data_IF_144228548678
#
_entry.id   IF_144228548678
#
_cell.length_a   1.000
_cell.length_b   1.000
_cell.length_c   1.000
_cell.angle_alpha   90.00
_cell.angle_beta   90.00
_cell.angle_gamma   90.00
#
_symmetry.space_group_name_H-M   'P 1'
#
loop_
_entity.id
_entity.type
_entity.pdbx_description
1 polymer ?
#
# COMPACT_ATOMS: atom_id res chain seq x y z
N UNK A 1 -31.44 62.28 -1.48
CA UNK A 1 -32.09 60.82 -1.16
C UNK A 1 -31.06 60.23 -1.13
N UNK A 2 -30.33 60.34 -0.18
CA UNK A 2 -28.69 59.44 0.42
C UNK A 2 -29.05 57.90 0.47
N UNK A 3 -28.32 57.18 -0.42
CA UNK A 3 -28.42 55.58 -0.57
C UNK A 3 -27.67 55.14 0.34
N UNK A 4 -27.70 54.91 1.36
CA UNK A 4 -26.60 54.19 2.84
C UNK A 4 -26.36 52.65 1.64
N UNK A 5 -25.23 52.27 1.08
CA UNK A 5 -24.58 51.29 1.35
C UNK A 5 -24.37 50.66 2.42
N UNK A 6 -24.70 49.60 2.72
CA UNK A 6 -24.30 48.94 3.76
C UNK A 6 -23.00 47.86 3.70
N UNK A 7 -22.18 47.90 3.96
CA UNK A 7 -20.94 47.19 3.78
C UNK A 7 -20.87 45.75 4.09
N UNK A 8 -20.84 44.83 3.36
CA UNK A 8 -21.39 43.41 3.35
C UNK A 8 -20.34 43.11 4.55
N UNK A 9 -20.93 42.38 5.81
CA UNK A 9 -20.32 41.67 7.09
C UNK A 9 -18.61 40.54 5.74
N UNK A 10 -17.49 41.05 5.81
CA UNK A 10 -16.61 39.91 5.84
C UNK A 10 -16.41 38.17 6.38
N UNK A 11 -17.26 37.62 5.29
CA UNK A 11 -16.81 36.10 6.41
C UNK A 11 -15.47 35.59 6.33
N UNK A 12 -15.34 35.86 7.72
CA UNK A 12 -13.99 35.27 8.01
C UNK A 12 -14.14 33.58 8.42
N UNK A 13 -13.74 33.37 6.98
CA UNK A 13 -13.54 31.59 7.08
C UNK A 13 -12.63 31.46 7.99
N UNK A 14 -12.81 31.07 9.37
CA UNK A 14 -12.10 30.77 10.43
C UNK A 14 -10.90 29.55 9.97
N UNK A 15 -9.85 29.66 10.13
CA UNK A 15 -8.85 28.71 9.39
C UNK A 15 -8.78 27.47 10.28
N UNK A 16 -9.66 26.66 10.42
CA UNK A 16 -9.70 25.03 11.11
C UNK A 16 -8.42 25.19 11.93
N UNK A 17 -7.97 25.12 12.97
CA UNK A 17 -7.18 25.05 13.80
C UNK A 17 -6.50 23.83 13.89
N UNK A 18 -5.18 23.44 13.12
CA UNK A 18 -4.82 22.15 12.65
C UNK A 18 -5.36 21.50 14.38
N UNK A 19 -5.57 19.94 13.86
CA UNK A 19 -5.77 19.85 15.79
C UNK A 19 -4.40 19.30 15.92
N UNK A 20 -3.99 19.10 17.10
CA UNK A 20 -2.76 19.44 17.97
C UNK A 20 -1.98 17.44 17.80
N UNK A 21 -0.78 17.41 17.05
CA UNK A 21 -0.19 16.17 17.43
C UNK A 21 -1.26 15.19 17.59
N UNK A 22 -1.56 14.56 17.68
CA UNK A 22 -2.35 12.97 18.40
C UNK A 22 -1.70 12.36 19.00
N UNK A 23 -2.29 12.12 20.23
CA UNK A 23 -1.19 11.12 21.53
C UNK A 23 -1.09 9.89 20.43
N UNK A 24 0.23 9.04 20.46
CA UNK A 24 -0.24 7.91 20.02
C UNK A 24 -0.95 6.90 19.89
N UNK A 25 -1.67 6.68 18.84
CA UNK A 25 -2.60 5.57 18.46
C UNK A 25 -2.66 4.05 19.22
N UNK A 26 -3.66 3.95 20.76
CA UNK A 26 -3.61 3.07 21.34
C UNK A 26 -4.26 1.48 20.10
N UNK A 27 -3.55 0.62 21.12
CA UNK A 27 -3.48 -0.50 20.00
C UNK A 27 -4.75 -0.69 19.41
N UNK A 28 -5.82 -0.52 19.92
CA UNK A 28 -7.18 -1.12 19.39
C UNK A 28 -7.51 -0.14 18.40
N UNK A 29 -6.72 1.03 18.50
CA UNK A 29 -7.17 2.38 17.65
C UNK A 29 -6.52 2.39 16.55
N UNK A 30 -5.55 1.44 16.29
CA UNK A 30 -5.06 1.07 15.00
C UNK A 30 -5.72 -0.29 14.37
N UNK A 31 -6.52 -1.28 14.98
CA UNK A 31 -7.34 -1.94 14.10
C UNK A 31 -8.43 -0.95 13.43
N UNK A 32 -8.94 -0.29 14.53
CA UNK A 32 -10.22 1.25 13.87
C UNK A 32 -9.38 1.57 12.71
N UNK A 33 -8.41 2.47 12.67
CA UNK A 33 -7.74 2.97 11.30
C UNK A 33 -7.10 2.19 10.26
N UNK A 34 -7.21 0.69 10.48
CA UNK A 34 -7.01 -0.08 9.47
C UNK A 34 -8.25 -0.18 8.67
N UNK A 35 -9.36 -0.10 9.29
CA UNK A 35 -10.75 -0.39 8.76
C UNK A 35 -11.61 1.35 8.01
N UNK A 36 -10.36 1.88 7.71
CA UNK A 36 -10.65 2.85 6.96
C UNK A 36 -10.09 3.33 5.41
N UNK A 37 -9.57 2.67 5.42
CA UNK A 37 -8.67 1.86 3.84
C UNK A 37 -10.07 1.33 3.14
N UNK A 38 -10.61 1.74 2.34
CA UNK A 38 -11.80 1.29 1.65
C UNK A 38 -10.94 0.51 0.08
N UNK A 39 -11.26 -0.68 1.00
CA UNK A 39 -11.02 -1.49 -0.79
C UNK A 39 -11.73 -2.11 -1.52
N UNK A 40 -12.60 -1.67 -1.21
CA UNK A 40 -14.03 -1.44 -2.43
C UNK A 40 -14.79 -0.90 -2.91
N UNK A 41 -15.78 -0.54 -3.52
CA UNK A 41 -17.03 0.49 -3.79
C UNK A 41 -17.73 -0.23 -4.61
N UNK A 42 -18.98 -0.38 -3.90
CA UNK A 42 -20.27 -1.18 -4.29
C UNK A 42 -21.27 -0.38 -5.86
N UNK A 43 -20.43 0.89 -5.69
CA UNK A 43 -20.72 1.63 -6.63
C UNK A 43 -20.20 1.48 -8.05
N UNK A 44 -18.96 0.64 -8.17
CA UNK A 44 -18.59 0.47 -8.97
C UNK A 44 -18.70 -0.33 -10.00
N UNK A 45 -18.69 -0.08 -11.38
CA UNK A 45 -18.85 -1.90 -12.07
C UNK A 45 -18.34 -2.41 -11.97
N UNK A 46 -19.13 -3.77 -11.72
CA UNK A 46 -18.32 -5.04 -11.78
C UNK A 46 -17.45 -5.29 -12.91
N UNK A 47 -16.46 -5.50 -12.99
CA UNK A 47 -15.67 -6.25 -14.32
C UNK A 47 -15.95 -7.92 -13.90
N UNK A 48 -16.22 -8.92 -15.17
CA UNK A 48 -16.38 -10.02 -14.66
C UNK A 48 -14.93 -10.68 -15.68
N UNK A 49 -14.80 -11.83 -15.04
CA UNK A 49 -13.77 -12.55 -16.25
C UNK A 49 -12.31 -12.19 -15.93
N UNK A 50 -11.99 -11.44 -14.85
CA UNK A 50 -10.39 -11.54 -14.19
C UNK A 50 -10.61 -12.80 -13.06
N UNK A 51 -8.95 -13.34 -13.65
CA UNK A 51 -8.29 -14.27 -13.18
C UNK A 51 -8.05 -13.71 -11.21
N UNK A 52 -7.99 -14.99 -10.59
CA UNK A 52 -8.26 -14.47 -9.51
C UNK A 52 -5.95 -14.45 -9.33
N UNK A 53 -5.91 -14.02 -8.07
CA UNK A 53 -3.69 -13.69 -8.22
C UNK A 53 -4.26 -15.17 -7.75
N UNK A 54 -2.72 -16.23 -8.23
CA UNK A 54 -2.36 -17.44 -7.56
C UNK A 54 -0.66 -17.28 -7.27
N UNK A 55 0.12 -18.02 -6.59
CA UNK A 55 1.50 -18.52 -6.55
C UNK A 55 2.21 -18.49 -7.93
N UNK A 56 0.88 -18.71 -9.11
CA UNK A 56 1.47 -19.33 -10.44
C UNK A 56 1.59 -18.01 -11.49
N UNK A 57 0.33 -17.07 -11.68
CA UNK A 57 0.62 -16.57 -12.46
C UNK A 57 1.13 -15.22 -11.81
N UNK A 58 1.62 -14.99 -10.48
CA UNK A 58 2.38 -13.74 -10.01
C UNK A 58 3.63 -14.30 -10.58
N UNK A 59 4.35 -14.94 -11.33
CA UNK A 59 5.76 -15.46 -11.46
C UNK A 59 5.71 -15.93 -13.03
N UNK A 60 4.58 -15.46 -13.61
CA UNK A 60 4.20 -16.11 -15.24
C UNK A 60 4.71 -14.59 -15.82
N UNK A 61 5.01 -14.93 -17.57
CA UNK A 61 5.52 -13.84 -17.96
C UNK A 61 4.38 -13.23 -19.42
N UNK A 62 3.33 -14.89 -19.52
CA UNK A 62 2.42 -14.66 -19.62
C UNK A 62 1.28 -13.92 -19.64
N UNK A 63 1.24 -13.90 -18.29
CA UNK A 63 0.16 -12.71 -17.76
C UNK A 63 0.26 -11.24 -17.00
N UNK A 64 2.19 -10.97 -18.19
CA UNK A 64 1.79 -9.86 -17.98
C UNK A 64 0.93 -8.87 -18.30
N UNK A 65 1.05 -7.82 -18.12
CA UNK A 65 0.03 -6.71 -18.78
C UNK A 65 -2.13 -7.34 -18.28
N UNK A 66 -2.32 -8.47 -18.19
CA UNK A 66 -3.25 -8.99 -17.46
C UNK A 66 -3.69 -8.07 -16.28
N UNK A 67 -4.99 -8.16 -15.41
CA UNK A 67 -5.77 -7.62 -14.43
C UNK A 67 -6.29 -8.91 -13.87
N UNK A 68 -5.67 -8.97 -12.36
CA UNK A 68 -6.08 -9.97 -11.19
C UNK A 68 -6.51 -9.70 -10.38
N UNK A 69 -7.72 -10.02 -9.85
CA UNK A 69 -8.60 -10.04 -8.67
C UNK A 69 -7.92 -10.42 -7.38
N UNK A 70 -7.55 -9.70 -6.46
CA UNK A 70 -7.00 -10.62 -4.96
C UNK A 70 -7.89 -11.28 -4.38
N UNK A 71 -7.92 -12.31 -3.76
CA UNK A 71 -8.71 -12.98 -3.14
C UNK A 71 -9.03 -12.93 -1.76
N UNK A 72 -10.19 -13.04 -0.89
CA UNK A 72 -10.45 -12.31 -0.01
C UNK A 72 -9.76 -12.73 1.20
N UNK A 73 -9.10 -13.55 1.22
CA UNK A 73 -8.19 -14.29 2.37
C UNK A 73 -6.88 -13.59 2.37
N UNK A 74 -6.37 -13.57 1.09
CA UNK A 74 -5.26 -12.45 0.63
C UNK A 74 -5.18 -11.15 1.23
N UNK A 75 -6.93 -10.65 0.70
CA UNK A 75 -6.96 -9.31 1.49
C UNK A 75 -6.41 -9.14 2.91
N UNK A 76 -7.54 -10.45 3.83
CA UNK A 76 -7.32 -9.91 5.23
C UNK A 76 -6.12 -9.88 5.96
N UNK A 77 -5.18 -10.98 4.86
CA UNK A 77 -3.33 -11.20 5.29
C UNK A 77 -2.71 -9.95 5.16
N UNK A 78 -2.89 -9.12 4.19
CA UNK A 78 -2.40 -7.96 3.52
C UNK A 78 -2.62 -6.83 4.52
N UNK A 79 -4.16 -6.53 5.31
CA UNK A 79 -4.93 -5.67 5.83
C UNK A 79 -3.99 -5.93 7.19
N UNK A 80 -3.70 -7.59 7.89
CA UNK A 80 -3.18 -7.73 8.85
C UNK A 80 -1.85 -6.64 9.13
N UNK A 81 -1.02 -7.07 8.10
CA UNK A 81 0.26 -6.71 7.71
C UNK A 81 0.55 -4.85 7.58
N UNK A 82 -0.76 -4.23 7.00
CA UNK A 82 -1.03 -3.08 6.83
C UNK A 82 -0.40 -2.65 5.29
N UNK A 83 -0.70 -3.41 4.89
CA UNK A 83 0.19 -3.79 3.18
C UNK A 83 -0.35 -2.09 2.51
N UNK A 84 -1.60 -2.16 2.48
CA UNK A 84 -2.69 -1.06 2.11
C UNK A 84 -2.60 0.26 2.16
N UNK A 85 -2.55 1.61 1.74
CA UNK A 85 -1.78 2.55 1.82
C UNK A 85 -3.06 3.63 1.15
N UNK A 86 -3.45 4.69 2.10
CA UNK A 86 -4.58 5.58 1.75
C UNK A 86 -5.01 6.05 0.65
N UNK A 87 -3.18 6.47 0.44
CA UNK A 87 -3.06 7.03 -0.99
C UNK A 87 -3.18 6.39 -2.43
N UNK A 88 -2.97 5.05 -2.30
CA UNK A 88 -3.24 4.17 -3.42
C UNK A 88 -4.60 4.05 -4.07
N UNK A 89 -5.90 4.66 -3.32
CA UNK A 89 -7.25 4.54 -3.71
C UNK A 89 -8.19 3.49 -4.34
N UNK A 90 -7.95 2.63 -3.85
CA UNK A 90 -8.60 1.60 -3.58
C UNK A 90 -9.74 1.31 -4.11
N UNK A 91 -10.51 2.17 -3.47
CA UNK A 91 -11.94 2.53 -3.05
C UNK A 91 -12.07 3.18 -4.85
N UNK A 92 -12.01 3.01 -5.66
CA UNK A 92 -12.03 3.06 -7.43
C UNK A 92 -12.68 1.73 -7.68
N UNK A 93 -12.26 1.09 -6.89
CA UNK A 93 -12.64 -0.41 -7.66
C UNK A 93 -13.57 -0.93 -6.91
N UNK A 94 -14.84 -1.68 -7.60
CA UNK A 94 -15.47 -2.71 -6.82
C UNK A 94 -14.71 -3.85 -5.81
N UNK A 95 -13.86 -3.81 -5.52
CA UNK A 95 -12.88 -5.22 -5.45
C UNK A 95 -11.44 -4.83 -5.89
N UNK A 96 -10.09 -5.22 -4.71
CA UNK A 96 -8.78 -5.09 -5.27
C UNK A 96 -8.68 -5.51 -6.01
N UNK A 97 -8.09 -4.98 -7.32
CA UNK A 97 -7.77 -5.47 -8.61
C UNK A 97 -6.23 -5.11 -8.72
N UNK A 98 -5.16 -5.86 -9.60
CA UNK A 98 -3.98 -5.19 -9.28
C UNK A 98 -3.84 -5.49 -10.86
N UNK A 99 -2.86 -5.00 -11.65
CA UNK A 99 -1.99 -5.32 -12.88
C UNK A 99 -0.49 -5.89 -12.69
N UNK A 100 -0.32 -7.28 -13.50
CA UNK A 100 0.85 -7.51 -13.26
C UNK A 100 1.54 -7.00 -14.16
N UNK A 101 2.93 -6.87 -14.01
CA UNK A 101 3.86 -5.93 -14.77
C UNK A 101 5.02 -7.15 -14.94
N UNK A 102 6.07 -6.46 -15.73
CA UNK A 102 6.97 -6.94 -16.01
C UNK A 102 7.96 -7.21 -14.92
N UNK A 103 8.35 -5.89 -13.71
CA UNK A 103 9.01 -5.87 -12.44
C UNK A 103 8.15 -6.70 -11.79
N UNK A 104 6.67 -6.89 -11.78
CA UNK A 104 5.88 -8.10 -10.95
C UNK A 104 6.67 -9.09 -10.97
N UNK A 105 6.93 -9.60 -11.76
CA UNK A 105 7.10 -11.08 -12.37
C UNK A 105 8.88 -11.20 -12.30
N UNK A 106 9.40 -10.50 -12.17
CA UNK A 106 10.80 -10.57 -12.05
C UNK A 106 11.37 -10.74 -10.73
N UNK A 107 10.76 -9.52 -9.88
CA UNK A 107 11.13 -10.08 -8.68
C UNK A 107 10.38 -11.08 -8.16
N UNK A 108 9.33 -11.41 -8.54
CA UNK A 108 8.35 -12.80 -7.96
C UNK A 108 9.30 -13.55 -8.26
N UNK A 109 9.74 -14.00 -9.74
CA UNK A 109 10.86 -15.05 -9.90
C UNK A 109 11.85 -14.92 -8.97
N UNK A 110 12.64 -13.92 -8.96
CA UNK A 110 13.57 -13.85 -7.86
C UNK A 110 14.00 -14.17 -6.67
N UNK A 111 12.81 -13.44 -5.92
CA UNK A 111 12.18 -14.09 -4.46
C UNK A 111 11.67 -15.83 -4.72
N UNK A 112 11.39 -16.23 -5.40
CA UNK A 112 11.18 -17.85 -5.15
C UNK A 112 12.73 -18.34 -5.42
N UNK A 113 13.42 -17.43 -6.33
CA UNK A 113 14.40 -18.52 -6.86
C UNK A 113 15.50 -18.74 -5.63
N UNK A 114 15.57 -17.60 -4.88
CA UNK A 114 16.72 -17.28 -3.60
C UNK A 114 16.08 -18.32 -2.27
N UNK A 115 14.44 -18.29 -2.27
CA UNK A 115 14.07 -19.85 -1.16
C UNK A 115 14.22 -20.86 -2.18
N UNK A 116 14.31 -21.14 -3.28
CA UNK A 116 14.68 -22.63 -3.80
C UNK A 116 16.18 -22.67 -3.63
N UNK A 117 17.11 -21.77 -3.59
CA UNK A 117 18.63 -21.40 -3.46
C UNK A 117 18.89 -21.74 -1.60
N UNK A 118 17.68 -21.03 -1.16
CA UNK A 118 18.20 -20.67 0.35
C UNK A 118 19.26 -19.90 0.44
N UNK A 119 18.92 -18.45 -0.28
CA UNK A 119 19.87 -17.51 -0.39
C UNK A 119 18.97 -16.22 -0.29
N UNK A 120 19.51 -15.28 0.73
CA UNK A 120 19.06 -13.95 1.65
C UNK A 120 19.23 -12.92 -0.04
N UNK A 121 18.05 -12.92 -0.01
CA UNK A 121 17.89 -11.75 -1.82
C UNK A 121 17.35 -10.58 -0.76
N UNK A 122 18.39 -9.42 -1.57
CA UNK A 122 17.62 -8.00 -1.26
C UNK A 122 17.76 -7.57 -2.12
N UNK A 123 16.57 -6.38 -2.68
CA UNK A 123 15.60 -5.72 -3.01
C UNK A 123 15.89 -4.45 -2.82
N UNK A 124 16.11 -3.56 -3.72
CA UNK A 124 15.69 -2.07 -3.77
C UNK A 124 15.06 -1.73 -4.99
N UNK A 125 13.64 -1.23 -4.73
CA UNK A 125 12.91 -0.91 -6.00
C UNK A 125 13.22 1.28 -5.70
N UNK A 126 13.50 1.11 -6.86
CA UNK A 126 13.84 2.91 -6.88
C UNK A 126 13.47 3.33 -7.67
N UNK A 127 12.64 4.62 -8.55
CA UNK A 127 11.89 5.39 -8.90
C UNK A 127 11.27 6.41 -8.70
N UNK A 128 10.68 7.75 -9.77
CA UNK A 128 9.68 8.06 -9.54
C UNK A 128 8.71 8.48 -8.95
N UNK A 129 7.65 9.64 -8.20
CA UNK A 129 6.81 9.68 -7.12
C UNK A 129 5.30 8.83 -8.11
N UNK A 130 4.87 8.06 -7.89
CA UNK A 130 3.64 7.84 -8.40
C UNK A 130 4.04 6.29 -9.34
N UNK A 131 5.41 6.30 -9.73
CA UNK A 131 6.08 4.97 -10.35
C UNK A 131 4.96 3.50 -9.69
N UNK A 132 4.19 3.39 -8.87
CA UNK A 132 4.00 2.24 -8.67
C UNK A 132 4.88 1.25 -7.35
N UNK A 133 6.17 1.70 -7.24
CA UNK A 133 6.97 0.85 -6.00
C UNK A 133 6.03 0.49 -5.10
N UNK A 134 5.27 1.27 -4.28
CA UNK A 134 4.15 0.77 -3.43
C UNK A 134 3.18 -0.31 -3.69
N UNK A 135 2.96 -0.48 -5.04
CA UNK A 135 1.98 -1.73 -5.79
C UNK A 135 3.14 -2.77 -5.65
N UNK A 136 4.33 -2.70 -6.54
CA UNK A 136 5.33 -3.80 -6.81
C UNK A 136 5.76 -4.82 -5.16
N UNK A 137 5.81 -3.73 -4.17
CA UNK A 137 6.13 -3.79 -2.89
C UNK A 137 4.82 -4.79 -2.34
N UNK A 138 3.77 -4.41 -2.70
CA UNK A 138 2.27 -5.00 -2.37
C UNK A 138 2.25 -6.40 -2.75
N UNK A 139 3.07 -6.48 -4.24
CA UNK A 139 2.70 -7.54 -5.29
C UNK A 139 3.57 -8.65 -4.56
N UNK A 140 4.89 -8.31 -4.51
CA UNK A 140 5.96 -8.99 -3.13
C UNK A 140 5.52 -9.87 -2.63
N UNK A 141 4.56 -9.06 -1.63
CA UNK A 141 4.26 -9.33 -0.03
C UNK A 141 3.25 -10.47 -0.42
N UNK A 142 2.03 -10.22 -1.54
CA UNK A 142 1.64 -11.13 -2.19
C UNK A 142 1.78 -12.79 -2.36
N UNK A 143 2.80 -12.37 -3.50
CA UNK A 143 3.70 -13.70 -3.34
C UNK A 143 3.90 -14.12 -2.80
N UNK A 144 4.82 -13.94 -1.25
CA UNK A 144 5.57 -14.22 -0.21
C UNK A 144 3.98 -15.20 0.86
N UNK A 145 3.01 -14.53 0.60
CA UNK A 145 1.58 -15.69 1.36
C UNK A 145 1.13 -15.95 0.73
N UNK A 146 1.18 -16.28 -0.82
CA UNK A 146 0.57 -17.03 -1.61
C UNK A 146 1.72 -18.53 -0.96
N UNK A 147 2.65 -18.08 -1.00
CA UNK A 147 4.02 -19.14 -0.78
C UNK A 147 4.01 -19.86 0.83
N UNK A 148 3.08 -19.03 1.35
CA UNK A 148 2.68 -18.97 2.89
C UNK A 148 4.08 -18.87 3.94
N UNK A 149 4.79 -17.92 3.20
CA UNK A 149 5.97 -17.36 3.86
C UNK A 149 5.47 -16.53 5.04
N UNK A 150 6.22 -16.28 5.93
CA UNK A 150 6.15 -14.99 6.84
C UNK A 150 6.51 -13.88 6.50
N UNK A 151 5.56 -12.67 6.68
CA UNK A 151 5.62 -11.79 5.97
C UNK A 151 5.97 -10.21 6.99
N UNK A 152 7.49 -9.88 7.23
CA UNK A 152 6.70 -8.79 7.89
C UNK A 152 6.89 -7.33 7.47
N UNK A 153 5.76 -6.52 7.25
CA UNK A 153 5.76 -5.41 7.20
C UNK A 153 6.13 -4.14 8.02
N UNK A 154 6.67 -3.37 7.03
CA UNK A 154 7.41 -1.73 8.19
C UNK A 154 6.95 -0.67 7.46
N UNK A 155 5.54 -0.47 7.21
CA UNK A 155 4.64 0.34 6.52
C UNK A 155 5.20 1.83 6.43
N UNK A 156 6.19 2.51 7.59
CA UNK A 156 6.32 3.55 7.47
C UNK A 156 7.73 3.73 8.59
N UNK A 157 9.01 3.71 7.44
CA UNK A 157 10.31 3.74 8.42
C UNK A 157 10.59 5.02 9.13
N UNK A 158 9.77 6.27 8.94
CA UNK A 158 10.08 7.25 8.85
C UNK A 158 9.75 7.46 10.55
N UNK A 159 9.18 6.41 11.45
CA UNK A 159 8.44 6.43 12.64
C UNK A 159 9.04 5.56 13.53
N UNK A 160 10.10 4.88 12.92
CA UNK A 160 10.58 3.84 14.27
C UNK A 160 12.13 4.27 14.12
N UNK A 161 12.43 5.19 13.47
CA UNK A 161 13.83 5.94 13.47
C UNK A 161 13.71 6.84 14.22
N UNK A 162 12.81 7.68 15.23
CA UNK A 162 12.85 8.80 15.86
C UNK A 162 13.68 8.87 17.06
N UNK A 163 13.67 7.48 17.75
CA UNK A 163 14.71 7.35 19.09
C UNK A 163 16.46 7.06 18.36
N UNK A 164 16.74 7.01 17.17
CA UNK A 164 18.39 7.35 16.97
C UNK A 164 18.16 8.37 16.63
N UNK A 165 18.54 9.39 17.35
CA UNK A 165 19.56 10.64 16.73
C UNK A 165 20.81 10.47 16.41
N UNK A 166 20.76 10.87 15.09
CA UNK A 166 22.30 10.84 14.61
C UNK A 166 22.69 10.19 13.17
N UNK A 167 21.97 9.89 12.11
CA UNK A 167 22.72 9.96 10.90
C UNK A 167 21.78 10.70 10.03
N UNK A 168 22.49 11.15 9.28
CA UNK A 168 22.01 11.70 7.67
C UNK A 168 20.24 11.66 6.86
N UNK A 169 20.06 12.49 6.62
CA UNK A 169 18.97 13.10 5.96
C UNK A 169 18.63 12.45 4.18
N UNK A 170 18.74 11.11 4.43
CA UNK A 170 18.25 10.10 3.32
C UNK A 170 17.05 9.63 3.11
N UNK A 171 16.36 9.88 2.52
CA UNK A 171 14.85 9.81 2.11
C UNK A 171 14.81 8.53 1.91
N UNK A 172 14.43 7.85 2.75
CA UNK A 172 14.80 5.84 2.42
C UNK A 172 12.88 5.39 2.53
N UNK A 173 12.36 6.00 1.10
CA UNK A 173 10.78 5.29 1.29
C UNK A 173 11.44 3.47 0.98
N UNK A 174 11.65 2.60 1.57
CA UNK A 174 11.66 1.24 0.73
C UNK A 174 11.12 0.27 2.42
N UNK A 175 10.37 -0.45 1.55
CA UNK A 175 9.74 -1.22 2.26
C UNK A 175 10.68 -2.63 2.37
N UNK A 176 11.01 -2.94 3.79
CA UNK A 176 11.85 -3.90 3.68
C UNK A 176 11.61 -5.02 4.12
N UNK A 177 11.89 -6.39 3.11
CA UNK A 177 10.95 -7.57 3.12
C UNK A 177 12.23 -8.16 3.87
N UNK A 178 12.03 -9.12 4.69
CA UNK A 178 12.58 -10.08 5.34
C UNK A 178 11.79 -11.65 4.72
N UNK A 179 12.80 -12.63 4.85
CA UNK A 179 12.42 -13.74 4.50
C UNK A 179 13.63 -14.77 5.34
N UNK A 180 12.49 -15.61 6.17
CA UNK A 180 13.16 -16.51 6.84
C UNK A 180 12.19 -18.05 5.75
N UNK A 181 13.29 -18.99 5.51
CA UNK A 181 12.60 -19.82 5.21
C UNK A 181 12.92 -21.12 6.34
#
# INVERSE_FOLDING_TARGET
MSRHFRAGKKLILGRKKRPPPGRPVAPGERKAFRKRILLSNDNALAVEGHSKLDAENIADREAIGSVVSLPNDLVDRLRAVEAFKPTQKWGLFRSPHMLIRGETVEISRRINDAAKNKKTERIVITGEKGSGKSIIGLQAQCNAFLNKWVVINIPEGKKKCAGAEGLGSGTFAGSRLFYHA
#
